data_IF_787801671870
#
_entry.id   IF_787801671870
#
_cell.length_a   1.000
_cell.length_b   1.000
_cell.length_c   1.000
_cell.angle_alpha   90.00
_cell.angle_beta   90.00
_cell.angle_gamma   90.00
#
_symmetry.space_group_name_H-M   'P 1'
#
loop_
_entity.id
_entity.type
_entity.pdbx_description
1 polymer ?
#
# COMPACT_ATOMS: atom_id res chain seq x y z
N UNK A 1 -8.55 19.42 -9.67
CA UNK A 1 -9.33 19.42 -8.08
C UNK A 1 -7.42 18.59 -7.62
N UNK A 2 -7.42 18.98 -6.54
CA UNK A 2 -6.01 18.87 -6.21
C UNK A 2 -6.56 17.44 -4.86
N UNK A 3 -5.46 16.71 -4.54
CA UNK A 3 -5.96 15.90 -3.92
C UNK A 3 -5.69 16.10 -2.27
N UNK A 4 -6.63 15.60 -1.82
CA UNK A 4 -6.27 15.69 -0.27
C UNK A 4 -5.18 15.29 0.64
N UNK A 5 -4.70 14.46 -0.08
CA UNK A 5 -3.41 14.29 0.51
C UNK A 5 -2.05 15.01 0.23
N UNK A 6 -1.98 15.79 -0.93
CA UNK A 6 -1.19 16.67 -1.29
C UNK A 6 -1.74 17.88 -0.68
N UNK A 7 -2.40 18.26 -0.82
CA UNK A 7 -3.17 19.77 0.03
C UNK A 7 -3.36 19.48 1.36
N UNK A 8 -3.29 18.87 2.68
CA UNK A 8 -3.01 18.41 4.09
C UNK A 8 -1.38 18.10 4.53
N UNK A 9 -0.87 17.90 3.20
CA UNK A 9 1.09 17.23 3.61
C UNK A 9 1.49 18.29 3.37
N UNK A 10 2.14 18.92 4.34
CA UNK A 10 3.28 20.40 3.90
C UNK A 10 4.21 19.45 3.54
N UNK A 11 4.77 19.55 2.08
CA UNK A 11 5.70 19.23 1.88
C UNK A 11 6.64 20.33 1.61
N UNK A 12 7.15 20.35 2.52
CA UNK A 12 8.72 21.46 2.86
C UNK A 12 9.95 21.38 2.39
N UNK A 13 9.95 19.66 1.88
CA UNK A 13 11.48 19.15 1.15
C UNK A 13 11.59 20.01 0.24
N UNK A 14 12.48 21.00 0.57
CA UNK A 14 13.45 21.72 -0.49
C UNK A 14 14.74 20.95 -1.26
N UNK A 15 14.49 20.08 -1.88
CA UNK A 15 15.28 19.37 -2.35
C UNK A 15 15.46 19.37 -4.10
N UNK A 16 17.09 19.97 -4.01
CA UNK A 16 17.66 20.23 -5.47
C UNK A 16 17.56 18.77 -6.07
N UNK A 17 17.36 19.49 -7.60
CA UNK A 17 17.74 18.37 -8.54
C UNK A 17 19.04 18.43 -9.01
N UNK A 18 19.17 16.62 -9.18
CA UNK A 18 20.51 16.00 -9.46
C UNK A 18 21.41 17.02 -10.12
N UNK A 19 22.32 17.45 -10.02
CA UNK A 19 23.42 18.63 -10.85
C UNK A 19 24.21 17.45 -10.98
N UNK A 20 25.19 16.70 -10.60
CA UNK A 20 26.13 16.29 -10.78
C UNK A 20 26.18 14.12 -11.00
N UNK A 21 27.06 13.67 -11.01
CA UNK A 21 27.01 12.36 -10.88
C UNK A 21 26.98 12.04 -9.44
N UNK A 22 26.53 10.63 -8.92
CA UNK A 22 26.55 10.74 -7.79
C UNK A 22 26.95 8.73 -7.91
N UNK A 23 27.52 8.31 -6.70
CA UNK A 23 27.77 7.19 -6.31
C UNK A 23 26.43 6.83 -5.10
N UNK A 24 26.15 5.31 -5.53
CA UNK A 24 25.13 4.76 -4.24
C UNK A 24 25.20 2.91 -4.71
N UNK A 25 25.15 2.00 -3.79
CA UNK A 25 24.76 1.22 -3.40
C UNK A 25 24.16 0.54 -4.42
N UNK A 26 22.43 1.61 -4.09
CA UNK A 26 20.97 1.11 -5.03
C UNK A 26 20.64 2.60 -5.25
N UNK A 27 20.51 2.46 -6.78
CA UNK A 27 19.92 3.57 -6.71
C UNK A 27 17.67 3.47 -6.77
N UNK A 28 17.04 3.86 -6.28
CA UNK A 28 15.43 3.75 -6.18
C UNK A 28 15.06 4.87 -7.77
N UNK A 29 14.14 3.89 -8.59
CA UNK A 29 13.83 5.46 -9.79
C UNK A 29 12.71 5.71 -8.65
N UNK A 30 12.11 6.21 -8.62
CA UNK A 30 10.80 6.96 -7.99
C UNK A 30 10.08 6.82 -6.67
N UNK A 31 9.94 8.45 -6.60
CA UNK A 31 9.50 8.24 -5.40
C UNK A 31 8.25 8.25 -4.85
N UNK A 32 7.31 7.04 -5.44
CA UNK A 32 6.11 6.75 -5.11
C UNK A 32 6.10 5.82 -3.37
N UNK A 33 4.75 5.20 -3.05
CA UNK A 33 4.53 4.51 -1.62
C UNK A 33 5.78 3.13 -2.20
N UNK A 34 5.49 2.80 -3.33
CA UNK A 34 6.56 1.72 -3.60
C UNK A 34 8.43 1.90 -3.02
N UNK A 35 8.34 2.57 -3.50
CA UNK A 35 9.66 3.32 -4.05
C UNK A 35 10.57 3.63 -2.53
N UNK A 36 9.50 4.64 -2.05
CA UNK A 36 10.09 4.98 -0.57
C UNK A 36 10.35 4.14 0.09
N UNK A 37 9.24 3.09 0.26
CA UNK A 37 9.07 1.96 1.33
C UNK A 37 10.09 0.84 1.01
N UNK A 38 10.39 0.56 -0.50
CA UNK A 38 11.72 -0.26 -0.91
C UNK A 38 13.10 0.41 -0.30
N UNK A 39 12.87 2.00 -0.26
CA UNK A 39 14.66 2.69 -0.15
C UNK A 39 14.60 2.13 1.67
N UNK A 40 13.19 2.97 2.49
CA UNK A 40 12.96 2.56 4.03
C UNK A 40 13.42 1.36 4.53
N UNK A 41 13.54 0.03 3.61
CA UNK A 41 13.82 -1.32 4.17
C UNK A 41 14.92 -1.40 4.19
N UNK A 42 15.54 -0.78 2.56
CA UNK A 42 17.31 -1.10 2.42
C UNK A 42 18.34 0.12 3.44
N UNK A 43 17.75 0.89 3.90
CA UNK A 43 18.24 1.47 4.73
C UNK A 43 18.65 1.27 6.15
N UNK A 44 17.48 0.23 6.56
CA UNK A 44 17.36 -0.36 7.53
C UNK A 44 18.48 -1.69 7.74
N UNK A 45 18.69 -2.26 6.46
CA UNK A 45 19.45 -2.98 6.11
C UNK A 45 20.79 -2.66 6.26
N UNK A 46 21.19 -0.99 7.06
CA UNK A 46 22.53 -0.45 6.71
C UNK A 46 23.34 -0.25 4.89
N UNK A 47 22.31 -0.37 3.75
CA UNK A 47 22.23 0.13 2.37
C UNK A 47 22.25 1.45 2.47
N UNK A 48 23.30 2.18 1.21
CA UNK A 48 23.40 3.56 0.80
C UNK A 48 22.57 3.45 0.10
N UNK A 49 21.14 4.18 0.03
CA UNK A 49 20.34 4.37 -0.69
C UNK A 49 20.36 5.57 -1.54
N UNK A 50 20.00 5.71 -2.66
CA UNK A 50 19.69 6.73 -3.55
C UNK A 50 18.24 7.05 -4.08
N UNK A 51 17.51 7.73 -3.68
CA UNK A 51 15.95 7.70 -4.47
C UNK A 51 15.64 8.65 -5.34
N UNK A 52 15.59 8.58 -6.83
CA UNK A 52 15.39 9.68 -8.00
C UNK A 52 13.80 9.84 -7.96
N UNK A 53 13.14 10.69 -7.97
CA UNK A 53 12.21 11.31 -8.60
C UNK A 53 12.03 12.17 -9.47
N UNK A 54 11.51 12.10 -10.79
CA UNK A 54 11.12 13.24 -12.06
C UNK A 54 10.29 14.27 -11.63
N UNK A 55 9.47 13.88 -10.92
CA UNK A 55 8.43 15.44 -10.44
C UNK A 55 8.73 15.64 -9.02
N UNK A 56 7.61 15.33 -7.74
CA UNK A 56 7.85 15.82 -6.63
C UNK A 56 7.46 14.94 -6.11
N UNK A 57 7.89 14.17 -4.76
CA UNK A 57 7.73 13.11 -3.86
C UNK A 57 6.08 12.68 -3.65
N UNK A 58 5.73 11.50 -3.83
CA UNK A 58 4.23 11.02 -3.53
C UNK A 58 3.07 12.23 -4.25
N UNK A 59 3.34 12.96 -5.17
CA UNK A 59 2.45 13.48 -5.96
C UNK A 59 1.96 12.72 -7.32
N UNK A 60 1.99 11.73 -7.46
CA UNK A 60 1.63 11.03 -8.70
C UNK A 60 0.29 10.29 -8.38
N UNK A 61 0.69 8.74 -8.59
CA UNK A 61 -0.58 8.17 -8.03
C UNK A 61 -0.72 7.63 -6.28
N UNK A 62 0.49 8.03 -5.74
CA UNK A 62 0.33 7.44 -4.12
C UNK A 62 -0.35 8.78 -4.22
N UNK A 63 -0.16 10.10 -4.47
CA UNK A 63 -0.83 11.11 -3.78
C UNK A 63 -1.96 11.48 -4.15
N UNK A 64 -2.64 10.26 -4.69
CA UNK A 64 -3.86 10.23 -5.42
C UNK A 64 -4.92 8.91 -5.01
N UNK A 65 -4.37 8.36 -4.36
CA UNK A 65 -4.66 6.92 -3.39
C UNK A 65 -6.41 7.39 -2.92
N UNK A 66 -6.86 6.18 -2.58
CA UNK A 66 -8.28 6.48 -1.48
C UNK A 66 -7.76 6.29 0.11
N UNK A 67 -6.58 5.82 0.05
CA UNK A 67 -6.00 5.69 1.59
C UNK A 67 -6.06 4.71 2.37
N UNK A 68 -7.40 3.50 1.77
CA UNK A 68 -7.27 2.51 2.18
C UNK A 68 -6.76 1.35 2.11
N UNK A 69 -6.37 0.93 3.37
CA UNK A 69 -5.64 0.07 3.34
C UNK A 69 -6.14 -1.46 3.77
N UNK A 70 -6.20 -1.87 3.01
CA UNK A 70 -6.96 -3.61 3.50
C UNK A 70 -7.02 -4.50 2.36
N UNK A 71 -6.89 -5.51 3.15
CA UNK A 71 -6.88 -7.06 2.84
C UNK A 71 -8.21 -8.17 2.36
N UNK A 72 -8.92 -6.77 1.89
CA UNK A 72 -10.47 -6.91 1.27
C UNK A 72 -10.70 -6.18 0.51
N UNK A 73 -10.58 -6.81 -0.94
CA UNK A 73 -10.37 -6.10 -2.20
C UNK A 73 -11.95 -6.45 -2.67
N UNK A 74 -12.91 -6.23 -2.53
CA UNK A 74 -14.70 -6.36 -2.73
C UNK A 74 -14.83 -8.04 -2.60
N UNK A 75 -15.66 -8.99 -3.41
CA UNK A 75 -15.48 -10.18 -3.31
C UNK A 75 -14.50 -11.09 -4.31
N UNK A 76 -12.95 -10.82 -3.38
CA UNK A 76 -12.11 -11.46 -4.62
C UNK A 76 -11.68 -12.77 -4.45
N UNK A 77 -11.51 -13.10 -3.05
CA UNK A 77 -11.35 -14.65 -2.34
C UNK A 77 -11.52 -15.74 -3.26
N UNK A 78 -13.05 -15.98 -3.69
CA UNK A 78 -13.80 -16.86 -4.32
C UNK A 78 -12.53 -16.92 -5.66
N UNK A 79 -12.67 -15.92 -6.32
CA UNK A 79 -12.12 -15.92 -7.91
C UNK A 79 -10.73 -15.98 -7.97
N UNK A 80 -9.97 -15.90 -6.69
CA UNK A 80 -8.85 -16.35 -6.64
C UNK A 80 -8.27 -17.72 -6.24
N UNK A 81 -9.33 -18.43 -5.96
CA UNK A 81 -9.58 -19.56 -5.24
C UNK A 81 -9.65 -20.58 -6.29
N UNK A 82 -10.54 -20.57 -7.14
CA UNK A 82 -10.67 -20.29 -8.22
C UNK A 82 -10.04 -20.61 -9.72
N UNK A 83 -9.49 -19.94 -9.56
CA UNK A 83 -8.16 -19.73 -10.89
C UNK A 83 -7.13 -19.98 -10.15
N UNK A 84 -6.45 -19.97 -9.09
CA UNK A 84 -4.69 -20.09 -8.82
C UNK A 84 -5.16 -21.18 -7.64
N UNK A 85 -5.90 -21.46 -7.16
CA UNK A 85 -6.28 -22.69 -6.00
C UNK A 85 -5.97 -22.03 -4.72
N UNK A 86 -6.56 -22.48 -3.28
CA UNK A 86 -6.36 -22.15 -1.94
C UNK A 86 -5.17 -21.83 -1.43
N UNK A 87 -3.52 -22.52 -1.81
CA UNK A 87 -2.83 -22.05 -1.42
C UNK A 87 -2.55 -20.89 -2.06
N UNK A 88 -2.57 -20.80 -3.18
CA UNK A 88 -2.11 -19.12 -3.74
C UNK A 88 -3.05 -17.95 -3.19
N UNK A 89 -4.38 -18.49 -2.76
CA UNK A 89 -5.29 -17.29 -2.05
C UNK A 89 -4.74 -16.60 -0.42
N UNK A 90 -4.20 -17.74 -0.04
CA UNK A 90 -4.00 -17.79 1.42
C UNK A 90 -2.65 -17.06 1.47
N UNK A 91 -1.66 -17.55 0.03
CA UNK A 91 -0.24 -16.17 0.54
C UNK A 91 -0.39 -14.90 0.07
N UNK A 92 -1.80 -14.39 -1.15
CA UNK A 92 -1.83 -13.40 -1.33
C UNK A 92 -2.87 -12.49 -0.01
N UNK A 93 -3.43 -13.46 0.68
CA UNK A 93 -4.44 -12.95 1.98
C UNK A 93 -3.19 -12.35 2.89
N UNK A 94 -2.45 -13.05 3.44
CA UNK A 94 -0.86 -13.48 4.06
C UNK A 94 0.27 -12.50 3.71
N UNK A 95 0.42 -11.81 2.57
CA UNK A 95 1.29 -10.67 2.20
C UNK A 95 0.28 -9.47 2.30
N UNK A 96 -1.49 -9.50 2.17
CA UNK A 96 -1.63 -8.32 2.45
C UNK A 96 -2.06 -7.97 3.80
N UNK A 97 -2.09 -9.08 5.24
CA UNK A 97 -2.20 -8.69 6.28
C UNK A 97 -0.52 -8.53 6.93
N UNK A 98 0.25 -8.88 6.07
CA UNK A 98 1.44 -8.57 6.82
C UNK A 98 1.89 -7.30 6.51
N UNK A 99 1.41 -6.92 5.20
CA UNK A 99 1.30 -4.99 4.48
C UNK A 99 0.79 -4.25 5.80
N UNK A 100 -0.23 -4.41 5.92
CA UNK A 100 -1.29 -3.69 6.89
C UNK A 100 -0.27 -3.59 8.26
N UNK A 101 -0.11 -4.59 8.62
CA UNK A 101 0.89 -4.86 9.91
C UNK A 101 1.97 -4.03 9.90
N UNK A 102 2.80 -4.16 9.01
CA UNK A 102 4.09 -3.58 8.43
C UNK A 102 4.29 -1.95 8.41
N UNK A 103 3.02 -1.45 7.61
CA UNK A 103 2.32 0.08 7.17
C UNK A 103 2.13 0.74 9.17
N UNK A 104 1.46 0.01 9.67
CA UNK A 104 0.86 0.04 11.07
C UNK A 104 2.52 0.43 12.11
N UNK A 105 3.34 -0.88 12.29
CA UNK A 105 4.60 -0.62 12.62
C UNK A 105 5.69 0.45 12.36
N UNK A 106 5.73 0.58 10.88
CA UNK A 106 6.21 1.87 10.63
C UNK A 106 5.82 3.09 11.00
N UNK A 107 4.25 3.55 10.96
CA UNK A 107 3.79 4.53 11.20
C UNK A 107 3.79 4.95 12.90
N UNK A 108 3.88 3.65 13.91
CA UNK A 108 4.01 4.04 14.95
C UNK A 108 5.58 4.20 15.21
N UNK A 109 6.35 3.40 14.96
CA UNK A 109 7.73 3.62 15.08
C UNK A 109 8.42 4.79 14.57
N UNK A 110 8.53 5.19 13.77
CA UNK A 110 8.54 6.63 12.97
C UNK A 110 7.86 7.60 13.58
N UNK A 111 7.06 7.56 14.54
CA UNK A 111 6.17 8.85 15.09
C UNK A 111 5.31 9.37 13.88
N UNK A 112 4.39 9.14 12.29
CA UNK A 112 4.18 9.56 11.50
C UNK A 112 2.97 10.12 11.95
N UNK A 113 2.34 11.04 12.18
CA UNK A 113 1.25 12.07 12.27
C UNK A 113 0.13 11.92 11.01
N UNK A 114 -0.54 11.18 10.40
CA UNK A 114 -1.14 11.01 9.62
C UNK A 114 -2.70 10.29 9.71
N UNK A 115 -3.31 10.56 11.00
CA UNK A 115 -4.64 9.82 11.60
C UNK A 115 -4.89 8.82 10.75
N UNK A 116 -3.66 7.75 11.25
CA UNK A 116 -4.03 6.23 11.22
C UNK A 116 -4.96 5.89 11.97
N UNK A 117 -6.39 5.38 11.22
CA UNK A 117 -7.67 4.57 12.21
C UNK A 117 -7.55 3.43 12.02
N UNK A 118 -7.91 2.48 12.50
CA UNK A 118 -8.11 1.05 12.17
C UNK A 118 -9.94 0.58 12.38
N UNK A 119 -10.75 0.71 11.04
CA UNK A 119 -12.11 0.35 10.78
C UNK A 119 -12.40 -0.86 10.17
N UNK A 120 -13.79 -1.58 10.66
CA UNK A 120 -14.08 -2.66 10.24
C UNK A 120 -14.65 -2.20 8.35
N UNK A 121 -14.24 -3.39 7.93
CA UNK A 121 -14.55 -3.23 6.56
C UNK A 121 -16.07 -3.62 6.08
N UNK A 122 -16.93 -3.64 5.68
CA UNK A 122 -18.17 -4.22 4.97
C UNK A 122 -18.35 -4.00 3.60
N UNK A 123 -18.68 -5.32 2.57
CA UNK A 123 -19.27 -5.74 1.93
C UNK A 123 -20.87 -5.73 2.11
N UNK A 124 -21.42 -5.27 1.20
CA UNK A 124 -22.99 -5.26 1.25
C UNK A 124 -23.69 -5.73 0.20
N UNK A 125 -25.05 -6.08 -0.17
CA UNK A 125 -25.68 -6.65 -1.36
C UNK A 125 -26.80 -5.41 -1.24
N UNK A 126 -27.06 -4.98 -2.52
CA UNK A 126 -28.33 -4.06 -2.61
C UNK A 126 -29.45 -5.20 -3.44
N UNK A 127 -29.21 -6.17 -3.59
CA UNK A 127 -30.15 -7.15 -4.49
C UNK A 127 -29.92 -8.36 -4.00
N UNK A 128 -31.12 -9.33 -3.80
CA UNK A 128 -31.18 -10.28 -3.44
C UNK A 128 -29.92 -11.59 -4.24
N UNK A 129 -30.13 -11.26 -5.63
CA UNK A 129 -29.02 -12.29 -6.15
C UNK A 129 -27.34 -11.98 -5.90
N UNK A 130 -27.22 -10.69 -5.61
CA UNK A 130 -25.84 -10.48 -5.01
C UNK A 130 -25.41 -11.27 -3.78
N UNK A 131 -26.25 -11.32 -3.04
CA UNK A 131 -26.19 -12.01 -1.87
C UNK A 131 -25.70 -13.71 -1.83
N UNK A 132 -26.09 -14.05 -2.92
CA UNK A 132 -25.00 -15.60 -3.26
C UNK A 132 -23.53 -15.39 -3.39
N UNK A 133 -23.54 -14.08 -3.86
CA UNK A 133 -21.63 -13.78 -4.23
C UNK A 133 -21.09 -13.53 -3.29
N UNK A 134 -21.76 -13.35 -2.11
CA UNK A 134 -21.11 -12.82 -0.40
C UNK A 134 -20.99 -13.84 0.11
N UNK A 135 -22.25 -14.89 0.02
CA UNK A 135 -21.77 -16.33 0.33
C UNK A 135 -20.70 -16.62 0.13
N UNK A 136 -20.58 -16.87 -1.15
CA UNK A 136 -19.18 -17.93 -1.44
C UNK A 136 -17.93 -17.03 -0.94
N UNK A 137 -17.83 -15.51 -0.85
CA UNK A 137 -16.89 -14.90 -0.58
C UNK A 137 -16.68 -15.36 0.64
N UNK A 138 -17.47 -15.65 1.72
CA UNK A 138 -17.30 -15.60 3.27
C UNK A 138 -16.91 -17.11 3.06
N UNK A 139 -17.70 -18.22 2.20
CA UNK A 139 -17.10 -19.66 2.20
C UNK A 139 -15.52 -19.73 1.88
N UNK A 140 -15.07 -18.85 0.56
CA UNK A 140 -13.95 -18.77 0.33
C UNK A 140 -13.03 -18.40 1.52
N UNK A 141 -12.78 -16.86 2.17
CA UNK A 141 -12.21 -16.94 3.10
C UNK A 141 -12.55 -17.58 4.47
N UNK A 142 -13.26 -18.25 4.86
CA UNK A 142 -12.89 -19.26 5.79
C UNK A 142 -12.03 -20.86 5.43
N UNK A 143 -11.41 -20.61 4.26
CA UNK A 143 -10.75 -21.57 3.80
C UNK A 143 -9.35 -21.40 3.79
N UNK A 144 -9.16 -20.39 3.85
CA UNK A 144 -7.49 -19.47 3.68
C UNK A 144 -7.83 -18.68 4.67
#
# INVERSE_FOLDING_TARGET
MNSLWIETTKNDLNLKPLEKDEETEVCVVGAGLFGLTTAYYLTLLGKKVTVVERGKIGEKVSGHTTGKITSQHGLFYDHLIKDYGEEYAHKYLQANEDAIKNIKDIIEKEKIECEFSERKAYVYALKEDEVLDIEKEVDAVKKI
#
